data_IF_392428223534
#
_entry.id   IF_392428223534
#
_cell.length_a   1.000
_cell.length_b   1.000
_cell.length_c   1.000
_cell.angle_alpha   90.00
_cell.angle_beta   90.00
_cell.angle_gamma   90.00
#
_symmetry.space_group_name_H-M   'P 1'
#
loop_
_entity.id
_entity.type
_entity.pdbx_description
1 polymer ?
#
# COMPACT_ATOMS: atom_id res chain seq x y z
N UNK A 1 32.26 -19.11 -55.12
CA UNK A 1 31.45 -18.41 -54.23
C UNK A 1 30.33 -18.89 -53.16
N UNK A 2 30.59 -19.42 -52.14
CA UNK A 2 30.07 -19.89 -51.44
C UNK A 2 29.34 -19.23 -50.32
N UNK A 3 27.61 -18.92 -51.01
CA UNK A 3 26.79 -17.95 -49.92
C UNK A 3 26.99 -18.75 -48.40
N UNK A 4 28.23 -17.97 -47.64
CA UNK A 4 27.80 -18.42 -46.06
C UNK A 4 26.18 -17.55 -45.43
N UNK A 5 25.25 -19.20 -44.94
CA UNK A 5 24.08 -18.90 -44.75
C UNK A 5 24.36 -18.04 -43.41
N UNK A 6 23.04 -17.25 -42.79
CA UNK A 6 23.02 -16.47 -41.89
C UNK A 6 23.01 -16.72 -40.45
N UNK A 7 24.23 -16.32 -39.79
CA UNK A 7 24.34 -16.31 -38.67
C UNK A 7 22.69 -15.73 -37.81
N UNK A 8 21.68 -17.02 -37.84
CA UNK A 8 20.85 -16.79 -36.46
C UNK A 8 21.67 -15.76 -35.54
N UNK A 9 20.73 -14.27 -35.07
CA UNK A 9 21.70 -13.71 -34.47
C UNK A 9 20.90 -14.25 -32.78
N UNK A 10 21.61 -14.44 -32.11
CA UNK A 10 20.93 -15.44 -30.68
C UNK A 10 19.35 -14.62 -29.92
N UNK A 11 18.76 -15.02 -30.01
CA UNK A 11 17.49 -14.47 -29.61
C UNK A 11 18.06 -13.66 -28.16
N UNK A 12 17.27 -11.91 -27.76
CA UNK A 12 17.04 -11.81 -26.95
C UNK A 12 16.89 -12.41 -25.79
N UNK A 13 18.09 -12.31 -25.04
CA UNK A 13 18.25 -12.83 -23.32
C UNK A 13 16.89 -12.59 -22.70
N UNK A 14 15.69 -13.32 -22.93
CA UNK A 14 14.81 -12.84 -21.76
C UNK A 14 14.54 -13.65 -20.19
N UNK A 15 14.70 -12.98 -19.62
CA UNK A 15 14.88 -13.16 -17.70
C UNK A 15 13.23 -12.94 -17.18
N UNK A 16 12.83 -13.95 -16.50
CA UNK A 16 11.82 -13.98 -15.76
C UNK A 16 12.26 -13.26 -14.24
N UNK A 17 11.59 -12.43 -13.36
CA UNK A 17 11.79 -12.13 -12.24
C UNK A 17 10.71 -11.71 -11.29
N UNK A 18 10.40 -12.23 -10.01
CA UNK A 18 9.68 -12.53 -9.99
C UNK A 18 9.73 -11.56 -7.93
N UNK A 19 8.76 -10.82 -7.36
CA UNK A 19 9.11 -10.53 -5.89
C UNK A 19 8.05 -10.79 -5.29
N UNK A 20 7.83 -10.97 -4.14
CA UNK A 20 7.04 -10.92 -3.00
C UNK A 20 7.29 -10.92 -1.64
N UNK A 21 6.83 -10.48 -0.80
CA UNK A 21 6.37 -10.50 0.84
C UNK A 21 5.85 -11.77 1.26
N UNK A 22 6.61 -12.71 1.67
CA UNK A 22 5.63 -14.34 2.14
C UNK A 22 5.40 -13.63 3.35
N UNK A 23 5.06 -12.53 4.59
CA UNK A 23 4.80 -13.10 6.18
C UNK A 23 5.82 -13.76 6.90
N UNK A 24 6.81 -14.10 6.88
CA UNK A 24 7.43 -14.97 7.09
C UNK A 24 6.71 -16.45 7.70
N UNK A 25 6.01 -16.59 6.38
CA UNK A 25 5.36 -18.12 6.35
C UNK A 25 6.27 -19.26 6.30
N UNK A 26 5.81 -20.09 6.71
CA UNK A 26 7.04 -21.89 6.59
C UNK A 26 6.10 -22.47 5.80
N UNK A 27 7.37 -23.37 5.02
CA UNK A 27 6.72 -24.63 4.48
C UNK A 27 5.77 -25.57 5.14
N UNK A 28 5.67 -25.67 6.42
CA UNK A 28 4.80 -26.67 7.18
C UNK A 28 3.61 -25.64 7.53
N UNK A 29 3.59 -24.68 7.16
CA UNK A 29 2.32 -23.71 7.19
C UNK A 29 0.82 -24.43 6.11
N UNK A 30 -0.24 -24.00 6.34
CA UNK A 30 -0.92 -24.13 4.73
C UNK A 30 -0.72 -23.05 3.84
N UNK A 31 -0.55 -21.93 4.59
CA UNK A 31 -0.14 -20.88 3.52
C UNK A 31 1.01 -21.03 2.99
N UNK A 32 2.33 -21.48 3.85
CA UNK A 32 3.24 -21.39 3.50
C UNK A 32 3.74 -22.78 2.52
N UNK A 33 3.07 -23.51 1.86
CA UNK A 33 2.99 -24.83 1.15
C UNK A 33 2.23 -23.85 0.00
N UNK A 34 1.38 -23.39 -0.30
CA UNK A 34 0.90 -22.62 -1.50
C UNK A 34 1.78 -21.57 -1.77
N UNK A 35 2.13 -20.80 -1.19
CA UNK A 35 3.23 -19.50 -1.35
C UNK A 35 4.52 -20.47 -2.21
N UNK A 36 4.90 -21.75 -1.25
CA UNK A 36 5.84 -22.13 -2.41
C UNK A 36 5.63 -23.18 -3.88
N UNK A 37 4.69 -23.55 -4.18
CA UNK A 37 3.54 -23.79 -4.88
C UNK A 37 3.57 -22.90 -6.08
N UNK A 38 2.81 -21.40 -5.33
CA UNK A 38 3.14 -20.59 -6.56
C UNK A 38 4.23 -20.04 -6.58
N UNK A 39 5.55 -19.83 -6.09
CA UNK A 39 6.52 -19.33 -6.27
C UNK A 39 7.87 -19.98 -7.31
N UNK A 40 6.83 -21.57 -7.14
CA UNK A 40 7.58 -22.81 -8.18
C UNK A 40 6.90 -22.57 -9.71
N UNK A 41 5.76 -22.21 -9.68
CA UNK A 41 4.48 -22.28 -11.16
C UNK A 41 5.39 -20.91 -11.91
N UNK A 42 5.32 -19.65 -10.96
CA UNK A 42 5.96 -18.09 -11.77
C UNK A 42 7.10 -18.83 -12.65
N UNK A 43 7.52 -20.10 -12.61
CA UNK A 43 8.80 -20.18 -13.31
C UNK A 43 9.83 -19.29 -14.07
N UNK A 44 10.21 -18.50 -12.66
CA UNK A 44 10.81 -17.32 -12.50
C UNK A 44 12.40 -18.01 -12.35
N UNK A 45 12.99 -17.15 -12.94
CA UNK A 45 14.60 -17.15 -13.14
C UNK A 45 15.38 -16.61 -11.44
N UNK A 46 14.55 -15.92 -11.03
CA UNK A 46 15.32 -14.65 -10.17
C UNK A 46 13.78 -14.77 -9.40
N UNK A 47 13.90 -14.72 -7.88
CA UNK A 47 12.67 -14.77 -7.44
C UNK A 47 13.16 -13.95 -5.97
N UNK A 48 12.83 -12.50 -5.70
CA UNK A 48 13.49 -11.53 -4.59
C UNK A 48 12.19 -12.26 -3.61
N UNK A 49 12.25 -12.73 -2.40
CA UNK A 49 11.47 -12.43 -1.02
C UNK A 49 12.20 -11.98 -0.42
N UNK A 50 10.69 -11.48 0.49
CA UNK A 50 10.85 -10.44 1.31
C UNK A 50 9.67 -10.90 2.82
N UNK A 51 10.73 -10.61 4.05
CA UNK A 51 9.99 -11.26 4.95
C UNK A 51 9.87 -12.64 4.96
N UNK A 52 10.58 -13.48 3.95
CA UNK A 52 10.93 -14.86 4.15
C UNK A 52 12.08 -15.95 4.45
N UNK A 53 11.39 -17.30 4.50
CA UNK A 53 12.27 -18.67 4.87
C UNK A 53 12.79 -18.71 3.59
N UNK A 54 13.77 -19.59 3.45
CA UNK A 54 14.39 -20.30 2.43
C UNK A 54 13.49 -21.40 1.83
N UNK A 55 12.88 -22.09 2.79
CA UNK A 55 12.36 -23.39 2.19
C UNK A 55 10.96 -23.14 1.62
N UNK A 56 10.45 -21.61 1.80
CA UNK A 56 9.37 -21.52 0.48
C UNK A 56 10.06 -21.35 -0.53
N UNK A 57 11.54 -21.60 -1.43
CA UNK A 57 11.95 -21.02 -2.71
C UNK A 57 12.19 -22.36 -3.45
N UNK A 58 12.00 -22.06 -4.67
CA UNK A 58 11.93 -23.76 -5.22
C UNK A 58 13.06 -23.86 -5.06
N UNK A 59 13.46 -25.52 -5.38
CA UNK A 59 14.60 -26.70 -5.05
C UNK A 59 15.58 -26.66 -6.19
N UNK A 60 16.98 -26.77 -5.93
CA UNK A 60 18.02 -26.52 -6.89
C UNK A 60 18.60 -25.29 -7.56
N UNK A 61 17.98 -24.28 -6.98
CA UNK A 61 19.13 -22.99 -6.82
C UNK A 61 19.66 -22.40 -5.94
N UNK A 62 20.28 -21.05 -6.50
CA UNK A 62 21.00 -20.95 -5.73
C UNK A 62 20.98 -19.28 -4.99
N UNK A 63 21.22 -18.90 -3.28
CA UNK A 63 20.88 -18.30 -2.42
C UNK A 63 21.78 -17.53 -2.16
N UNK A 64 21.13 -15.68 -1.96
CA UNK A 64 21.89 -15.34 -0.96
C UNK A 64 20.73 -14.23 -0.45
N UNK A 65 21.49 -14.26 0.83
CA UNK A 65 19.98 -13.15 1.95
C UNK A 65 21.32 -11.70 2.66
N UNK A 66 20.16 -11.31 2.76
CA UNK A 66 20.85 -9.79 3.05
C UNK A 66 21.61 -9.36 5.06
N UNK A 67 21.25 -11.30 5.20
CA UNK A 67 22.02 -11.13 6.77
C UNK A 67 20.96 -11.00 7.68
N UNK A 68 21.07 -10.82 9.12
CA UNK A 68 20.41 -10.68 10.04
C UNK A 68 19.48 -9.25 10.12
N UNK A 69 18.21 -9.34 10.71
CA UNK A 69 17.77 -8.90 10.70
C UNK A 69 17.89 -7.57 11.75
N UNK A 70 18.13 -6.16 11.56
CA UNK A 70 18.53 -4.99 12.02
C UNK A 70 17.47 -4.58 13.43
N UNK A 71 18.09 -4.51 14.36
CA UNK A 71 16.73 -3.79 15.31
C UNK A 71 15.98 -5.01 15.63
N UNK A 72 15.97 -6.10 15.66
CA UNK A 72 14.40 -7.60 16.05
C UNK A 72 15.53 -8.29 16.78
N UNK A 73 14.68 -9.56 17.09
CA UNK A 73 15.38 -10.71 17.64
C UNK A 73 16.19 -11.78 16.99
N UNK A 74 16.98 -12.38 16.37
CA UNK A 74 16.96 -13.16 15.48
C UNK A 74 16.18 -14.74 15.17
N UNK A 75 15.61 -14.62 14.31
CA UNK A 75 15.24 -16.32 14.05
C UNK A 75 15.55 -16.74 12.93
N UNK A 76 16.53 -17.69 13.26
CA UNK A 76 17.72 -18.46 12.76
C UNK A 76 17.13 -18.73 11.35
N UNK A 77 16.33 -19.16 10.50
CA UNK A 77 15.52 -19.23 9.32
C UNK A 77 14.82 -18.54 9.04
N UNK A 78 14.89 -16.99 9.49
CA UNK A 78 13.78 -15.65 9.04
C UNK A 78 14.45 -14.89 8.16
N UNK A 79 14.63 -14.31 6.86
CA UNK A 79 15.58 -13.20 6.11
C UNK A 79 14.37 -12.01 6.14
N UNK A 80 14.67 -11.07 5.99
CA UNK A 80 14.01 -9.81 5.73
C UNK A 80 14.30 -9.55 3.86
N UNK A 81 15.31 -10.10 3.60
CA UNK A 81 15.21 -10.37 2.09
C UNK A 81 16.27 -11.76 1.88
N UNK A 82 15.50 -12.20 0.47
CA UNK A 82 16.63 -12.89 0.28
C UNK A 82 16.63 -13.27 -1.63
N UNK A 83 17.56 -13.42 -1.94
CA UNK A 83 17.58 -13.01 -3.13
C UNK A 83 17.40 -14.50 -3.76
N UNK A 84 16.75 -15.60 -4.68
CA UNK A 84 17.18 -16.74 -5.65
C UNK A 84 17.19 -16.29 -6.86
N UNK A 85 17.88 -17.34 -7.17
CA UNK A 85 18.65 -17.85 -9.05
C UNK A 85 18.42 -18.82 -8.93
N UNK A 86 18.21 -19.51 -10.10
CA UNK A 86 18.28 -20.86 -11.06
C UNK A 86 19.67 -20.98 -11.55
N UNK A 87 20.52 -19.81 -11.31
CA UNK A 87 21.68 -19.77 -12.28
C UNK A 87 22.12 -19.73 -11.23
N UNK A 88 23.88 -19.79 -10.90
CA UNK A 88 24.71 -19.13 -10.16
C UNK A 88 25.12 -17.74 -9.64
N UNK A 89 24.90 -17.40 -8.28
CA UNK A 89 24.77 -16.57 -7.73
C UNK A 89 25.98 -15.70 -6.40
N UNK A 90 26.26 -15.20 -6.91
CA UNK A 90 27.61 -14.43 -6.34
C UNK A 90 26.91 -13.09 -5.45
N UNK A 91 27.13 -13.29 -4.00
CA UNK A 91 27.18 -11.69 -3.53
C UNK A 91 28.24 -10.84 -3.50
N UNK A 92 27.81 -9.56 -4.22
CA UNK A 92 28.93 -8.47 -4.35
C UNK A 92 28.94 -7.53 -3.19
N UNK A 93 27.04 -6.87 -2.31
CA UNK A 93 27.08 -6.20 -1.26
C UNK A 93 26.13 -6.96 -0.58
N UNK A 94 26.10 -6.33 0.37
CA UNK A 94 25.14 -6.63 1.52
C UNK A 94 25.07 -5.15 2.22
N UNK A 95 23.71 -4.35 2.96
CA UNK A 95 24.11 -3.14 3.73
C UNK A 95 24.47 -3.47 5.35
N UNK A 96 25.14 -3.20 5.55
CA UNK A 96 26.08 -3.39 7.08
C UNK A 96 25.43 -2.98 8.02
N UNK A 97 24.48 -1.50 7.80
CA UNK A 97 24.78 0.07 8.82
C UNK A 97 23.21 -0.05 8.63
N UNK A 98 22.68 0.62 9.99
CA UNK A 98 21.47 1.38 9.90
C UNK A 98 20.57 0.75 9.16
N UNK A 99 19.73 1.40 8.93
CA UNK A 99 18.36 0.88 8.46
C UNK A 99 18.73 -0.22 7.01
N UNK A 100 19.97 -0.15 6.38
CA UNK A 100 20.06 -0.84 5.62
C UNK A 100 19.97 -2.26 6.13
N UNK A 101 20.76 -2.58 6.99
CA UNK A 101 21.47 -3.72 7.46
C UNK A 101 20.43 -4.84 7.80
N UNK A 102 20.35 -6.10 7.25
CA UNK A 102 19.43 -7.19 6.95
C UNK A 102 18.54 -7.10 6.03
N UNK A 103 18.17 -5.73 5.31
CA UNK A 103 17.38 -5.13 4.33
C UNK A 103 17.46 -4.63 2.96
N UNK A 104 19.19 -5.14 2.49
CA UNK A 104 19.97 -4.58 1.53
C UNK A 104 20.79 -5.78 0.66
N UNK A 105 20.55 -6.48 -0.14
CA UNK A 105 21.77 -7.15 -0.88
C UNK A 105 21.71 -6.92 -1.71
N UNK A 106 23.09 -7.22 -2.72
CA UNK A 106 23.01 -6.71 -4.24
C UNK A 106 23.84 -8.43 -4.84
N UNK A 107 23.68 -8.72 -5.71
CA UNK A 107 24.33 -10.26 -6.19
C UNK A 107 23.92 -10.31 -7.86
N UNK A 108 24.99 -10.59 -8.29
CA UNK A 108 24.65 -11.02 -9.63
C UNK A 108 24.64 -12.72 -9.83
N UNK A 109 23.21 -12.95 -10.67
CA UNK A 109 23.36 -14.04 -11.50
C UNK A 109 24.00 -14.26 -12.67
N UNK A 110 24.76 -15.54 -12.52
CA UNK A 110 25.55 -15.73 -14.08
C UNK A 110 24.79 -16.32 -14.73
N UNK A 111 24.26 -15.58 -15.45
CA UNK A 111 22.90 -16.36 -17.07
C UNK A 111 23.30 -16.60 -17.87
N UNK A 112 22.98 -18.18 -18.76
CA UNK A 112 23.60 -18.60 -20.04
C UNK A 112 23.73 -16.95 -21.31
N UNK A 113 22.78 -16.24 -21.18
CA UNK A 113 22.90 -14.45 -21.80
C UNK A 113 23.67 -13.41 -20.99
N UNK A 114 24.65 -13.66 -20.37
CA UNK A 114 25.48 -13.40 -19.55
C UNK A 114 25.04 -12.31 -17.69
N UNK A 115 25.73 -11.92 -17.44
CA UNK A 115 24.90 -11.47 -15.99
C UNK A 115 24.39 -10.46 -16.08
N UNK A 116 23.27 -10.89 -14.52
CA UNK A 116 22.12 -9.57 -14.22
C UNK A 116 22.60 -9.59 -12.90
N UNK A 117 22.63 -8.03 -12.68
CA UNK A 117 22.64 -7.81 -11.42
C UNK A 117 21.28 -7.75 -10.49
N UNK A 118 21.10 -8.27 -9.28
CA UNK A 118 20.02 -8.36 -9.01
C UNK A 118 20.33 -7.23 -7.52
N UNK A 119 19.33 -6.24 -6.78
CA UNK A 119 19.32 -5.54 -6.16
C UNK A 119 18.05 -5.53 -5.26
N UNK A 120 18.21 -6.08 -4.18
CA UNK A 120 17.02 -7.29 -3.03
C UNK A 120 16.49 -6.36 -2.27
N UNK A 121 15.60 -5.44 -2.38
CA UNK A 121 15.33 -4.55 -1.01
C UNK A 121 14.06 -5.13 -0.15
N UNK A 122 14.50 -4.20 1.02
CA UNK A 122 13.17 -4.24 2.31
C UNK A 122 13.06 -3.32 3.06
N UNK A 123 12.31 -2.02 1.74
CA UNK A 123 12.71 -0.71 2.45
C UNK A 123 11.96 -0.59 3.72
N UNK A 124 12.64 0.07 5.01
CA UNK A 124 12.14 0.15 6.20
C UNK A 124 10.25 1.02 5.79
N UNK A 125 9.08 0.27 6.35
CA UNK A 125 8.09 0.59 6.80
C UNK A 125 7.79 1.79 7.79
N UNK A 126 6.41 2.39 7.65
CA UNK A 126 6.13 4.07 7.81
C UNK A 126 6.75 3.76 9.47
N UNK A 127 6.34 2.95 10.73
CA UNK A 127 6.68 2.43 11.95
C UNK A 127 7.64 1.67 12.73
N UNK A 128 8.94 1.11 11.58
CA UNK A 128 10.07 0.54 11.62
C UNK A 128 10.98 1.07 12.80
N UNK A 129 10.90 0.19 13.81
CA UNK A 129 11.51 0.32 15.07
C UNK A 129 10.76 1.82 15.87
N UNK A 130 9.99 2.08 15.75
CA UNK A 130 9.12 2.98 16.34
C UNK A 130 8.46 2.36 17.51
N UNK A 131 7.68 1.56 17.73
CA UNK A 131 7.18 0.90 18.65
C UNK A 131 7.61 -0.50 19.08
N UNK A 132 7.92 -1.19 18.33
CA UNK A 132 8.69 -2.59 18.39
C UNK A 132 10.16 -2.75 17.43
N UNK A 133 10.82 -3.73 18.42
CA UNK A 133 11.98 -3.77 17.79
C UNK A 133 13.23 -2.60 18.92
N UNK A 134 13.99 -2.07 17.90
CA UNK A 134 14.07 -0.94 18.95
C UNK A 134 13.68 0.07 19.82
N UNK A 135 12.23 0.74 19.46
CA UNK A 135 12.15 1.62 20.13
C UNK A 135 12.32 2.92 20.34
N UNK A 136 13.84 3.27 19.00
CA UNK A 136 14.35 4.51 19.25
C UNK A 136 13.90 5.28 17.81
N UNK A 137 13.20 5.14 16.99
CA UNK A 137 13.11 6.12 15.94
C UNK A 137 12.01 6.55 15.64
N UNK A 138 11.89 7.63 14.82
CA UNK A 138 10.55 7.97 14.15
C UNK A 138 9.50 7.79 13.41
N UNK A 139 8.80 8.05 12.93
CA UNK A 139 7.84 7.13 11.68
C UNK A 139 8.40 8.01 10.47
N UNK A 140 8.80 7.31 9.38
CA UNK A 140 9.50 7.18 8.58
C UNK A 140 10.85 7.64 8.25
N UNK A 141 11.59 7.57 9.54
CA UNK A 141 12.61 8.18 9.61
C UNK A 141 13.66 6.90 9.19
N UNK A 142 13.84 5.87 9.81
CA UNK A 142 14.30 4.98 8.99
C UNK A 142 14.30 4.26 7.36
N UNK A 143 12.80 4.76 7.20
CA UNK A 143 12.33 4.56 5.47
C UNK A 143 13.52 6.08 4.65
N UNK A 144 13.28 6.75 5.06
CA UNK A 144 14.13 7.93 4.76
C UNK A 144 15.62 7.59 4.78
N UNK A 145 16.07 7.17 6.14
CA UNK A 145 18.00 7.33 6.33
C UNK A 145 18.09 5.52 5.25
N UNK A 146 17.20 4.76 5.41
CA UNK A 146 17.28 3.96 4.14
C UNK A 146 17.70 4.19 2.57
N UNK A 147 16.59 5.01 2.31
CA UNK A 147 16.50 6.04 0.97
C UNK A 147 17.52 6.77 0.71
N UNK A 148 18.49 7.12 1.96
CA UNK A 148 19.56 7.98 1.68
C UNK A 148 20.94 7.37 1.10
N UNK A 149 21.03 6.22 2.21
CA UNK A 149 21.85 4.90 1.81
C UNK A 149 21.68 4.25 1.02
N UNK A 150 20.63 4.29 0.14
CA UNK A 150 20.62 3.61 -1.32
C UNK A 150 20.90 4.31 -2.07
N UNK A 151 20.47 5.86 -2.24
CA UNK A 151 20.88 6.94 -3.51
C UNK A 151 22.56 7.00 -3.34
N UNK A 152 23.39 6.32 -2.47
CA UNK A 152 24.37 6.31 -2.42
C UNK A 152 25.24 4.91 -3.30
N UNK A 153 24.53 4.23 -3.31
CA UNK A 153 25.07 2.94 -4.16
C UNK A 153 24.57 2.49 -4.91
N UNK A 154 23.18 2.81 -5.74
CA UNK A 154 22.89 2.74 -7.11
C UNK A 154 23.67 3.30 -8.53
N UNK A 155 24.30 4.92 -7.91
CA UNK A 155 25.23 5.19 -8.82
C UNK A 155 26.50 4.14 -9.61
N UNK A 156 26.93 3.62 -8.30
CA UNK A 156 28.22 2.87 -8.56
C UNK A 156 27.51 1.37 -8.93
N UNK A 157 26.37 1.24 -9.18
CA UNK A 157 26.42 -0.19 -10.20
C UNK A 157 26.13 0.16 -11.65
N UNK A 158 26.09 1.63 -11.78
CA UNK A 158 26.26 1.35 -13.48
C UNK A 158 27.28 0.91 -14.13
N UNK A 159 27.78 -0.12 -13.76
CA UNK A 159 28.96 -0.19 -14.43
C UNK A 159 29.14 -1.13 -15.77
N UNK A 160 27.93 -1.13 -16.54
CA UNK A 160 27.58 -1.85 -17.50
C UNK A 160 26.57 -3.36 -17.39
N UNK A 161 26.75 -3.77 -16.32
CA UNK A 161 26.25 -4.85 -16.63
C UNK A 161 24.53 -4.46 -15.51
N UNK A 162 23.65 -5.19 -16.66
CA UNK A 162 22.02 -5.43 -16.47
C UNK A 162 21.37 -5.06 -15.57
N UNK A 163 20.92 -4.41 -14.92
CA UNK A 163 20.24 -4.47 -13.01
C UNK A 163 19.17 -4.19 -12.91
N UNK A 164 18.40 -5.25 -12.05
CA UNK A 164 17.24 -4.93 -11.47
C UNK A 164 17.36 -4.81 -9.99
N UNK A 165 16.30 -3.68 -9.73
CA UNK A 165 15.89 -3.64 -8.06
C UNK A 165 14.59 -4.51 -8.16
N UNK A 166 14.61 -5.52 -6.89
CA UNK A 166 13.45 -5.84 -6.27
C UNK A 166 13.11 -6.27 -5.07
N UNK A 167 12.02 -6.00 -4.37
CA UNK A 167 11.34 -6.55 -2.86
C UNK A 167 10.25 -5.49 -2.89
N UNK A 168 10.43 -5.20 -1.58
CA UNK A 168 8.83 -4.34 -0.86
C UNK A 168 9.27 -3.40 -0.54
N UNK A 169 9.03 -2.24 -1.15
CA UNK A 169 9.35 -0.74 -1.04
C UNK A 169 9.05 -0.35 -0.04
N UNK A 170 7.57 -0.92 0.54
CA UNK A 170 6.85 0.00 1.60
C UNK A 170 6.15 1.17 0.92
N UNK A 171 5.77 1.35 -0.06
CA UNK A 171 5.21 2.42 -0.74
C UNK A 171 4.95 2.12 -2.37
N UNK A 172 3.15 2.41 -2.16
CA UNK A 172 3.04 2.16 -3.90
C UNK A 172 3.54 3.59 -4.78
N UNK A 173 3.60 3.38 -5.95
CA UNK A 173 4.05 4.42 -7.25
C UNK A 173 3.14 4.03 -7.91
N UNK A 174 2.39 5.26 -8.42
CA UNK A 174 2.36 6.57 -7.90
C UNK A 174 1.83 6.42 -6.53
N UNK A 175 2.43 7.88 -6.04
CA UNK A 175 1.92 8.16 -4.63
C UNK A 175 0.29 7.98 -4.19
N UNK A 176 -0.07 7.37 -2.95
CA UNK A 176 -1.20 7.16 -2.80
C UNK A 176 -1.46 8.13 -1.36
N UNK A 177 -0.88 7.31 -0.05
CA UNK A 177 -1.23 8.11 0.88
C UNK A 177 0.10 8.46 2.09
N UNK A 178 1.25 7.99 1.41
CA UNK A 178 2.35 8.47 1.82
C UNK A 178 2.61 9.71 2.17
N UNK A 179 3.43 10.43 3.20
CA UNK A 179 3.45 11.47 2.94
C UNK A 179 4.34 12.26 1.66
N UNK A 180 3.65 13.15 1.08
CA UNK A 180 4.77 13.65 0.09
C UNK A 180 6.37 14.09 -0.46
N UNK A 181 6.53 14.49 1.29
CA UNK A 181 7.93 14.37 1.11
C UNK A 181 9.26 12.89 1.01
N UNK A 182 7.82 12.08 1.97
CA UNK A 182 8.95 10.55 1.71
C UNK A 182 8.73 9.72 0.17
N UNK A 183 7.30 9.96 -0.42
CA UNK A 183 7.20 9.29 -2.10
C UNK A 183 8.13 10.52 -2.84
N UNK A 184 8.18 11.37 -2.45
CA UNK A 184 9.39 12.21 -3.17
C UNK A 184 10.66 12.10 -3.41
N UNK A 185 11.02 11.46 -2.18
CA UNK A 185 12.67 10.87 -1.52
C UNK A 185 12.63 9.74 -2.26
N UNK A 186 11.70 8.53 -2.61
CA UNK A 186 11.47 7.69 -3.16
C UNK A 186 11.49 8.30 -4.65
N UNK A 187 11.24 8.45 -5.43
CA UNK A 187 11.09 9.30 -6.72
C UNK A 187 12.38 9.75 -6.72
N UNK A 188 13.07 10.42 -6.24
CA UNK A 188 14.23 11.12 -6.16
C UNK A 188 15.14 9.52 -6.64
N UNK A 189 15.27 8.73 -5.18
CA UNK A 189 16.19 8.03 -5.16
C UNK A 189 16.08 7.00 -6.76
N UNK A 190 15.34 6.73 -7.47
CA UNK A 190 14.65 5.59 -8.36
C UNK A 190 14.88 6.86 -9.80
N UNK A 191 14.78 7.78 -9.86
CA UNK A 191 14.92 8.67 -11.15
C UNK A 191 15.09 8.06 -12.35
N UNK A 192 15.99 7.54 -12.34
CA UNK A 192 16.47 6.85 -13.61
C UNK A 192 16.61 5.54 -13.61
N UNK A 193 15.47 5.14 -12.96
CA UNK A 193 15.12 3.66 -12.85
C UNK A 193 13.12 3.57 -13.48
N UNK A 194 12.93 2.36 -14.22
CA UNK A 194 12.14 1.99 -14.48
C UNK A 194 11.34 1.05 -13.63
N UNK A 195 10.54 1.37 -12.83
CA UNK A 195 9.38 1.09 -11.83
C UNK A 195 8.47 -0.11 -12.75
N UNK A 196 8.28 -1.32 -13.08
CA UNK A 196 7.73 -1.53 -14.03
C UNK A 196 6.10 -2.33 -13.35
N UNK A 197 6.05 -2.27 -12.92
CA UNK A 197 5.32 -2.72 -11.16
C UNK A 197 4.65 -1.51 -10.42
N UNK A 198 5.08 -0.27 -10.94
CA UNK A 198 4.12 0.82 -10.90
C UNK A 198 3.29 0.90 -11.53
N UNK A 199 1.80 1.36 -10.65
CA UNK A 199 0.32 2.08 -11.14
C UNK A 199 -0.51 0.61 -10.44
N UNK A 200 -1.70 0.60 -11.36
CA UNK A 200 -3.06 -0.02 -11.15
C UNK A 200 -2.25 -1.62 -11.54
N UNK A 201 -2.36 -2.91 -10.90
CA UNK A 201 -2.72 -3.82 -11.21
C UNK A 201 -3.78 -4.67 -10.42
N UNK A 202 -4.31 -5.91 -10.98
CA UNK A 202 -5.67 -6.60 -10.73
C UNK A 202 -5.85 -7.05 -9.08
N UNK A 203 -4.43 -7.13 -8.53
CA UNK A 203 -4.53 -7.36 -7.48
C UNK A 203 -3.66 -6.95 -6.19
N UNK A 204 -3.41 -5.44 -6.89
CA UNK A 204 -2.43 -4.06 -6.71
C UNK A 204 -4.11 -3.02 -6.18
N UNK A 205 -3.64 -1.98 -5.53
CA UNK A 205 -2.02 -1.54 -5.58
C UNK A 205 -1.51 -2.30 -4.45
N UNK A 206 0.40 -2.14 -5.28
CA UNK A 206 1.06 -3.15 -4.99
C UNK A 206 2.28 -1.75 -4.24
N UNK A 207 3.09 -2.68 -3.15
CA UNK A 207 4.47 -1.52 -2.21
C UNK A 207 5.21 -2.51 -2.35
N UNK A 208 5.31 -3.81 -3.08
CA UNK A 208 6.29 -4.57 -3.51
C UNK A 208 6.35 -4.61 -5.06
N UNK A 209 7.96 -3.91 -5.84
CA UNK A 209 7.99 -3.62 -6.75
C UNK A 209 9.20 -4.06 -7.47
N UNK A 210 8.99 -4.49 -8.73
CA UNK A 210 10.50 -4.79 -9.76
C UNK A 210 10.47 -3.32 -10.97
N UNK A 211 12.06 -3.18 -10.76
CA UNK A 211 12.13 -2.22 -11.53
C UNK A 211 13.69 -2.41 -12.33
N UNK A 212 13.87 -1.97 -13.13
CA UNK A 212 15.64 -1.58 -13.96
C UNK A 212 16.04 -0.71 -14.39
N UNK A 213 17.04 -0.81 -14.38
CA UNK A 213 18.01 0.17 -15.57
C UNK A 213 17.40 0.30 -16.86
N UNK A 214 17.95 1.58 -17.12
CA UNK A 214 18.02 1.38 -18.98
C UNK A 214 18.53 0.11 -20.18
N UNK A 215 19.05 -0.63 -19.45
CA UNK A 215 19.22 -1.71 -19.83
C UNK A 215 18.92 -2.84 -19.89
N UNK A 216 17.27 -3.07 -19.83
CA UNK A 216 16.65 -4.25 -19.59
C UNK A 216 15.32 -3.58 -19.66
N UNK A 217 14.79 -3.78 -20.69
CA UNK A 217 13.27 -3.48 -21.25
C UNK A 217 12.09 -4.61 -20.53
N UNK A 218 10.86 -4.26 -20.55
CA UNK A 218 9.65 -4.77 -20.56
C UNK A 218 9.22 -5.55 -21.40
N UNK A 219 8.47 -7.21 -21.22
CA UNK A 219 7.67 -7.56 -22.36
C UNK A 219 6.50 -8.02 -21.03
N UNK A 220 6.17 -7.97 -20.28
CA UNK A 220 5.30 -8.86 -19.87
C UNK A 220 5.07 -8.22 -18.30
N UNK A 221 4.28 -7.38 -17.48
CA UNK A 221 4.14 -7.60 -16.18
C UNK A 221 3.13 -8.40 -15.87
N UNK A 222 3.12 -8.96 -14.47
CA UNK A 222 2.16 -9.53 -13.90
C UNK A 222 1.70 -9.80 -12.65
N UNK A 223 0.84 -10.30 -11.40
CA UNK A 223 0.53 -9.79 -10.24
C UNK A 223 -0.17 -11.31 -9.74
N UNK A 224 -0.11 -11.62 -8.51
CA UNK A 224 -0.77 -12.77 -8.00
C UNK A 224 -1.26 -12.43 -7.11
N UNK A 225 -2.98 -12.90 -6.31
CA UNK A 225 -3.49 -12.08 -5.40
C UNK A 225 -2.80 -12.55 -3.90
N UNK A 226 -3.42 -11.59 -2.91
CA UNK A 226 -2.36 -12.31 -1.23
C UNK A 226 -3.64 -13.02 -0.86
N UNK A 227 -4.63 -13.73 -1.31
CA UNK A 227 -5.48 -14.70 -1.20
C UNK A 227 -5.71 -15.57 -1.79
N UNK A 228 -6.58 -16.75 -1.37
CA UNK A 228 -6.91 -17.68 -2.49
C UNK A 228 -8.35 -18.57 -1.73
N UNK A 229 -8.97 -18.99 -2.69
CA UNK A 229 -10.23 -19.97 -1.73
C UNK A 229 -9.76 -20.54 -0.70
N UNK A 230 -8.89 -21.20 -0.19
CA UNK A 230 -8.31 -21.33 1.01
C UNK A 230 -7.82 -20.58 2.60
N UNK A 231 -8.04 -18.96 1.56
CA UNK A 231 -7.58 -17.98 2.63
C UNK A 231 -6.69 -17.22 2.89
N UNK A 232 -5.62 -16.27 3.48
CA UNK A 232 -5.41 -15.32 3.44
C UNK A 232 -3.78 -16.34 3.30
N UNK A 233 -2.67 -15.65 2.30
CA UNK A 233 -1.35 -16.46 1.87
C UNK A 233 -0.36 -16.01 2.58
N UNK A 234 -0.31 -14.28 2.08
CA UNK A 234 0.16 -12.89 2.79
C UNK A 234 -0.56 -11.94 2.76
N UNK A 235 0.13 -10.70 3.61
CA UNK A 235 -0.58 -9.59 3.75
C UNK A 235 0.02 -9.01 2.77
N UNK A 236 0.62 -9.37 1.62
CA UNK A 236 1.30 -8.77 0.02
C UNK A 236 1.11 -9.53 -0.76
N UNK A 237 0.06 -8.96 -2.06
CA UNK A 237 0.22 -9.60 -3.39
C UNK A 237 1.48 -10.12 -3.85
N UNK A 238 1.73 -10.83 -5.26
CA UNK A 238 2.92 -10.99 -5.24
C UNK A 238 2.76 -10.19 -6.54
N UNK A 239 4.45 -10.28 -7.69
CA UNK A 239 4.48 -9.65 -8.78
C UNK A 239 5.14 -10.16 -9.56
N UNK A 240 5.35 -10.57 -10.87
CA UNK A 240 6.41 -10.76 -11.85
C UNK A 240 6.26 -10.40 -13.42
N UNK A 241 8.18 -9.86 -13.56
CA UNK A 241 7.67 -9.39 -14.75
C UNK A 241 9.10 -10.50 -15.95
N UNK A 242 8.72 -10.56 -16.76
CA UNK A 242 9.52 -10.70 -17.72
C UNK A 242 10.05 -9.70 -18.72
N UNK A 243 11.71 -10.06 -18.98
CA UNK A 243 12.31 -8.61 -19.37
C UNK A 243 13.24 -9.15 -20.38
N UNK A 244 13.61 -8.17 -20.88
CA UNK A 244 14.30 -8.47 -22.38
C UNK A 244 15.65 -7.55 -22.07
N UNK A 245 16.80 -7.90 -22.71
CA UNK A 245 17.65 -7.32 -22.75
C UNK A 245 17.54 -5.54 -23.60
N UNK A 246 17.87 -4.95 -23.45
CA UNK A 246 17.68 -3.35 -24.19
C UNK A 246 18.71 -3.94 -25.27
N UNK A 247 18.34 -3.66 -26.64
CA UNK A 247 19.29 -3.11 -27.82
C UNK A 247 19.87 -1.65 -27.32
N UNK A 248 21.34 -1.66 -26.89
CA UNK A 248 22.00 -0.62 -26.49
C UNK A 248 22.17 0.00 -28.11
N UNK A 249 20.75 1.30 -27.99
CA UNK A 249 21.16 2.24 -28.72
C UNK A 249 22.15 3.42 -28.45
N UNK A 250 23.28 3.11 -29.08
CA UNK A 250 23.79 4.17 -29.13
C UNK A 250 23.83 5.47 -29.08
N UNK A 251 24.29 6.70 -28.73
CA UNK A 251 24.04 7.92 -28.75
C UNK A 251 24.43 8.47 -30.58
N UNK A 252 23.43 8.12 -31.31
CA UNK A 252 23.74 8.29 -32.47
C UNK A 252 23.19 9.58 -32.63
N UNK A 253 24.14 10.59 -32.75
CA UNK A 253 23.89 12.01 -33.42
C UNK A 253 22.31 12.88 -33.75
N UNK A 254 21.75 12.77 -33.30
CA UNK A 254 20.68 13.83 -33.63
C UNK A 254 20.90 15.04 -34.84
N UNK A 255 20.86 14.55 -35.99
CA UNK A 255 20.36 15.28 -37.11
C UNK A 255 19.29 15.70 -37.47
N UNK A 256 19.19 17.45 -37.06
CA UNK A 256 18.03 17.96 -36.78
C UNK A 256 18.07 18.40 -38.57
N UNK A 257 17.34 18.01 -38.89
CA UNK A 257 16.55 19.55 -40.04
C UNK A 257 15.89 20.10 -39.66
N UNK A 258 15.88 21.45 -40.07
CA UNK A 258 15.44 22.68 -39.59
C UNK A 258 14.30 22.76 -40.71
N UNK A 259 13.10 23.47 -40.43
CA UNK A 259 12.33 23.88 -41.17
C UNK A 259 10.87 24.43 -39.97
N UNK A 260 10.79 25.77 -40.65
CA UNK A 260 10.12 26.51 -39.82
C UNK A 260 8.93 26.62 -40.18
N UNK A 261 8.07 27.24 -39.73
CA UNK A 261 6.51 27.76 -39.58
C UNK A 261 5.65 28.19 -40.93
N UNK A 262 4.41 27.77 -40.62
CA UNK A 262 3.39 28.73 -41.34
C UNK A 262 1.95 28.49 -40.91
N UNK A 263 1.42 29.54 -41.17
CA UNK A 263 0.54 30.39 -40.31
C UNK A 263 -0.90 29.84 -40.21
N UNK A 264 -1.68 30.29 -39.17
CA UNK A 264 -3.37 30.78 -39.21
C UNK A 264 -4.13 30.21 -40.83
N UNK A 265 -5.32 29.52 -40.21
CA UNK A 265 -7.01 29.90 -40.28
C UNK A 265 -7.83 29.06 -39.43
N UNK A 266 -8.35 30.51 -39.11
CA UNK A 266 -9.65 30.33 -38.50
C UNK A 266 -10.62 30.17 -39.35
N UNK A 267 -11.83 28.55 -39.78
CA UNK A 267 -13.02 28.70 -39.78
C UNK A 267 -13.65 27.32 -38.91
N UNK A 268 -15.17 28.28 -38.76
CA UNK A 268 -15.91 27.31 -37.95
C UNK A 268 -16.87 26.43 -38.90
N UNK A 269 -17.03 25.13 -38.44
CA UNK A 269 -17.79 25.26 -39.22
C UNK A 269 -19.49 23.73 -37.37
N UNK A 270 -19.78 24.56 -36.75
CA UNK A 270 -20.84 24.41 -35.77
C UNK A 270 -21.92 22.99 -37.06
N UNK A 271 -21.80 21.55 -35.81
CA UNK A 271 -22.90 20.48 -36.64
C UNK A 271 -23.47 19.83 -34.92
N UNK A 272 -24.59 20.53 -35.00
CA UNK A 272 -25.91 19.82 -34.69
C UNK A 272 -25.56 18.62 -33.09
N UNK A 273 -26.19 18.65 -31.98
CA UNK A 273 -26.72 18.02 -31.22
C UNK A 273 -28.06 17.31 -31.71
N UNK A 274 -28.35 15.87 -31.63
CA UNK A 274 -29.43 15.11 -32.15
C UNK A 274 -29.68 14.59 -30.18
N UNK A 275 -30.30 14.50 -29.68
CA UNK A 275 -30.98 14.28 -27.98
C UNK A 275 -31.89 13.13 -28.22
N UNK A 276 -31.64 11.84 -27.67
CA UNK A 276 -32.13 11.03 -27.45
C UNK A 276 -32.52 11.17 -25.98
N UNK A 277 -33.61 12.19 -25.14
CA UNK A 277 -33.61 11.91 -23.99
C UNK A 277 -34.82 10.97 -23.47
N UNK A 278 -34.49 10.17 -22.38
CA UNK A 278 -35.57 9.36 -21.82
C UNK A 278 -35.66 9.81 -20.69
N UNK A 279 -36.29 10.49 -20.23
CA UNK A 279 -36.95 11.26 -18.81
C UNK A 279 -37.11 10.36 -18.01
N UNK A 280 -36.62 9.91 -16.78
CA UNK A 280 -36.77 9.44 -15.67
C UNK A 280 -36.89 10.43 -14.57
N UNK A 281 -37.65 10.85 -13.69
CA UNK A 281 -37.85 11.81 -13.20
C UNK A 281 -36.52 12.05 -12.40
N UNK A 282 -35.81 13.34 -12.32
CA UNK A 282 -34.64 13.72 -11.79
C UNK A 282 -35.19 14.45 -9.97
N UNK A 283 -34.81 13.40 -9.60
CA UNK A 283 -35.00 14.33 -7.59
C UNK A 283 -34.12 15.32 -7.81
N UNK A 284 -34.11 16.93 -7.43
CA UNK A 284 -33.24 17.66 -7.53
C UNK A 284 -32.42 17.20 -6.09
N UNK A 285 -30.82 17.51 -6.49
CA UNK A 285 -29.85 16.92 -6.03
C UNK A 285 -29.51 17.50 -4.54
N UNK A 286 -30.61 18.49 -4.23
CA UNK A 286 -30.45 19.20 -3.05
C UNK A 286 -31.91 19.09 -1.89
N UNK A 287 -32.98 18.20 -2.32
CA UNK A 287 -34.35 17.66 -1.70
C UNK A 287 -33.97 16.95 -0.34
N UNK A 288 -34.80 17.02 0.39
CA UNK A 288 -34.99 16.18 1.65
C UNK A 288 -34.89 14.33 1.60
N UNK A 289 -34.48 14.02 2.41
CA UNK A 289 -34.05 12.33 1.91
C UNK A 289 -35.72 12.06 1.80
N UNK A 290 -35.72 11.05 0.49
CA UNK A 290 -37.17 10.65 0.13
C UNK A 290 -37.23 9.08 0.70
N UNK A 291 -38.41 8.37 0.97
CA UNK A 291 -38.67 7.41 1.30
C UNK A 291 -37.66 6.17 0.50
N UNK A 292 -37.87 6.64 -0.48
CA UNK A 292 -37.43 6.07 -2.03
C UNK A 292 -35.86 5.60 -1.84
N UNK A 293 -35.31 6.95 -1.30
CA UNK A 293 -33.55 7.04 -1.38
C UNK A 293 -33.05 6.33 -0.09
N UNK A 294 -34.26 6.35 0.75
CA UNK A 294 -33.70 6.15 2.77
C UNK A 294 -33.93 4.43 2.44
N UNK A 295 -34.96 3.68 1.44
CA UNK A 295 -35.37 2.17 1.71
C UNK A 295 -33.85 2.13 0.14
N UNK A 296 -33.42 2.48 -0.01
CA UNK A 296 -32.56 2.44 -1.03
C UNK A 296 -31.12 2.26 0.01
N UNK A 297 -30.66 2.83 0.40
CA UNK A 297 -29.47 2.65 1.55
C UNK A 297 -29.95 1.72 2.97
N UNK A 298 -31.19 1.25 2.87
CA UNK A 298 -31.02 0.52 4.19
C UNK A 298 -31.00 -0.67 3.46
N UNK A 299 -31.30 -1.04 2.27
CA UNK A 299 -30.68 -2.56 1.45
C UNK A 299 -29.64 -2.70 0.82
N UNK A 300 -28.73 -1.38 1.18
CA UNK A 300 -27.40 -1.54 0.56
C UNK A 300 -26.83 -1.98 2.02
N UNK A 301 -27.07 -1.26 2.83
CA UNK A 301 -26.68 -1.57 4.05
C UNK A 301 -26.59 -3.13 4.71
N UNK A 302 -28.15 -3.58 4.24
CA UNK A 302 -28.11 -5.25 4.91
C UNK A 302 -26.98 -5.92 4.12
N UNK A 303 -26.78 -5.61 2.79
CA UNK A 303 -25.75 -6.46 1.97
C UNK A 303 -24.17 -5.95 2.41
N UNK A 304 -23.87 -4.88 2.96
CA UNK A 304 -22.59 -4.51 2.99
C UNK A 304 -21.64 -5.51 3.69
N UNK A 305 -20.62 -6.41 3.29
CA UNK A 305 -19.98 -7.25 3.63
C UNK A 305 -19.50 -6.63 5.41
N UNK A 306 -19.01 -7.46 5.87
CA UNK A 306 -18.23 -7.54 7.27
C UNK A 306 -17.10 -7.07 7.04
N UNK A 307 -16.33 -6.61 6.35
CA UNK A 307 -15.26 -5.17 5.78
C UNK A 307 -15.62 -4.01 6.25
N UNK A 308 -17.23 -3.58 6.32
CA UNK A 308 -17.75 -2.29 6.31
C UNK A 308 -18.51 -2.00 7.87
N UNK A 309 -18.15 -1.16 8.52
CA UNK A 309 -18.79 -1.13 9.67
C UNK A 309 -19.60 -0.37 10.00
N UNK A 310 -20.14 0.16 8.91
CA UNK A 310 -21.57 0.78 9.08
C UNK A 310 -22.51 -0.15 8.83
N UNK A 311 -22.58 -0.68 7.60
CA UNK A 311 -23.46 -2.21 7.09
C UNK A 311 -23.59 -2.95 8.66
N UNK A 312 -22.39 -3.78 8.82
CA UNK A 312 -22.31 -4.98 10.39
C UNK A 312 -23.11 -3.99 11.48
N UNK A 313 -22.63 -2.99 11.56
CA UNK A 313 -23.36 -2.26 12.99
C UNK A 313 -25.15 -2.20 12.45
N UNK A 314 -25.30 -1.67 11.12
CA UNK A 314 -27.20 -1.67 10.82
C UNK A 314 -27.73 -3.17 11.22
N UNK A 315 -26.98 -4.26 10.47
CA UNK A 315 -27.47 -5.06 10.70
C UNK A 315 -27.84 -5.69 12.11
N UNK A 316 -26.54 -5.57 12.92
CA UNK A 316 -27.02 -5.62 14.10
C UNK A 316 -27.96 -5.08 15.21
N UNK A 317 -28.15 -3.75 14.69
CA UNK A 317 -29.16 -2.76 15.32
C UNK A 317 -30.49 -3.14 14.83
N UNK A 318 -30.57 -3.82 13.25
CA UNK A 318 -32.03 -4.48 13.10
C UNK A 318 -32.44 -6.01 13.85
N UNK A 319 -31.41 -6.25 14.08
CA UNK A 319 -31.78 -7.93 14.83
C UNK A 319 -31.99 -7.14 16.82
N UNK A 320 -32.37 -6.11 16.74
CA UNK A 320 -32.13 -5.42 18.39
C UNK A 320 -31.64 -5.36 19.36
N UNK A 321 -30.13 -5.58 18.83
CA UNK A 321 -29.14 -5.45 19.69
C UNK A 321 -28.97 -3.90 20.28
N UNK A 322 -28.50 -3.59 21.28
CA UNK A 322 -28.15 -2.33 22.01
C UNK A 322 -26.74 -2.09 21.58
N UNK A 323 -26.48 -0.94 21.70
CA UNK A 323 -25.21 -0.14 21.66
C UNK A 323 -24.25 -1.04 22.57
N UNK A 324 -24.66 -1.35 23.51
CA UNK A 324 -23.23 -2.74 24.17
C UNK A 324 -23.32 -3.75 23.57
N UNK A 325 -24.66 -4.51 23.46
CA UNK A 325 -24.17 -5.72 22.61
C UNK A 325 -23.88 -5.77 21.17
N UNK A 326 -23.92 -4.75 20.38
CA UNK A 326 -23.40 -4.21 19.19
C UNK A 326 -21.89 -4.13 19.18
N UNK A 327 -21.06 -3.80 20.83
CA UNK A 327 -20.03 -3.01 20.93
C UNK A 327 -19.10 -4.34 20.90
N UNK A 328 -19.62 -5.43 21.50
CA UNK A 328 -19.81 -6.63 22.44
C UNK A 328 -19.32 -7.86 21.17
N UNK A 329 -20.35 -7.53 20.57
CA UNK A 329 -20.52 -8.58 19.00
C UNK A 329 -19.46 -8.17 18.38
N UNK A 330 -19.21 -6.68 17.86
CA UNK A 330 -18.05 -6.29 16.60
C UNK A 330 -16.80 -6.07 17.60
N UNK A 331 -16.61 -6.62 19.10
CA UNK A 331 -15.32 -6.45 19.24
C UNK A 331 -14.49 -5.04 19.38
N UNK A 332 -15.55 -3.85 19.47
CA UNK A 332 -15.33 -2.67 19.13
C UNK A 332 -15.33 -1.45 20.68
N UNK A 333 -15.16 -0.74 20.95
CA UNK A 333 -15.22 -0.09 21.79
C UNK A 333 -16.87 0.68 22.05
N UNK A 334 -17.40 0.38 22.97
CA UNK A 334 -18.70 0.98 23.45
C UNK A 334 -19.10 2.58 22.78
N UNK A 335 -17.41 3.50 22.95
CA UNK A 335 -17.84 4.77 22.11
C UNK A 335 -18.07 5.03 20.77
N UNK A 336 -16.88 3.64 20.43
CA UNK A 336 -17.14 3.56 19.00
C UNK A 336 -18.43 3.04 18.34
N UNK A 337 -19.01 2.52 18.84
CA UNK A 337 -20.17 1.64 18.57
C UNK A 337 -21.20 3.13 18.36
N UNK A 338 -21.73 3.79 19.46
CA UNK A 338 -22.09 5.09 19.56
C UNK A 338 -21.96 5.93 18.61
N UNK A 339 -20.51 6.26 18.19
CA UNK A 339 -20.48 6.70 16.96
C UNK A 339 -20.62 6.38 15.66
N UNK A 340 -20.79 4.82 15.22
CA UNK A 340 -21.59 4.23 14.07
C UNK A 340 -22.90 4.50 14.23
N UNK A 341 -24.01 4.26 15.38
CA UNK A 341 -24.97 4.44 15.50
C UNK A 341 -25.47 5.88 15.18
N UNK A 342 -24.62 6.78 15.73
CA UNK A 342 -25.32 8.28 15.43
C UNK A 342 -24.77 8.76 14.13
N UNK A 343 -23.92 7.81 13.74
CA UNK A 343 -23.78 8.13 11.33
C UNK A 343 -24.96 7.59 11.15
N UNK A 344 -25.47 6.45 11.56
CA UNK A 344 -26.39 5.70 10.76
C UNK A 344 -27.77 6.44 10.66
N UNK A 345 -27.67 7.20 12.09
CA UNK A 345 -29.13 8.12 11.68
C UNK A 345 -29.18 8.97 11.53
N UNK A 346 -27.79 9.77 11.39
CA UNK A 346 -27.90 10.78 9.98
C UNK A 346 -27.82 10.49 8.55
N UNK A 347 -27.48 9.12 8.33
CA UNK A 347 -27.44 9.17 7.33
C UNK A 347 -28.98 8.59 6.65
N UNK A 348 -29.77 7.78 7.62
CA UNK A 348 -31.03 7.49 7.56
C UNK A 348 -32.03 8.47 7.83
N UNK A 349 -31.93 9.42 8.14
CA UNK A 349 -32.66 11.36 8.70
C UNK A 349 -32.10 11.82 7.31
N UNK A 350 -31.23 12.12 6.97
CA UNK A 350 -30.35 12.89 6.03
C UNK A 350 -29.56 14.15 6.61
N UNK A 351 -30.13 14.22 7.89
CA UNK A 351 -29.45 14.86 9.03
C UNK A 351 -28.05 15.43 8.55
N UNK A 352 -27.43 16.66 9.09
CA UNK A 352 -25.96 17.37 8.67
C UNK A 352 -25.91 17.67 10.10
N UNK A 353 -24.33 16.98 10.34
CA UNK A 353 -23.67 17.38 11.85
C UNK A 353 -23.35 19.14 11.59
N UNK A 354 -23.46 19.62 12.95
CA UNK A 354 -22.54 20.98 13.06
C UNK A 354 -21.33 21.37 13.21
N UNK A 355 -20.66 20.13 13.71
CA UNK A 355 -19.22 19.82 14.01
C UNK A 355 -18.62 19.38 12.87
N UNK A 356 -17.36 19.79 13.12
CA UNK A 356 -16.31 19.46 12.19
C UNK A 356 -15.76 17.63 12.24
N UNK A 357 -15.70 17.15 13.42
CA UNK A 357 -15.53 16.22 13.65
C UNK A 357 -16.17 15.06 13.68
N UNK A 358 -17.91 15.38 13.75
CA UNK A 358 -18.96 14.51 13.44
C UNK A 358 -19.45 14.89 11.82
N UNK A 359 -18.95 15.91 10.77
CA UNK A 359 -19.15 16.36 9.60
C UNK A 359 -17.98 14.76 9.37
N UNK A 360 -16.82 14.66 9.59
CA UNK A 360 -15.98 14.00 8.91
C UNK A 360 -16.66 12.41 9.23
N UNK A 361 -17.37 11.97 10.61
CA UNK A 361 -17.67 10.82 11.04
C UNK A 361 -18.88 10.31 9.92
N UNK A 362 -19.39 11.45 9.66
CA UNK A 362 -20.79 11.26 8.96
C UNK A 362 -20.48 10.76 7.68
N UNK A 363 -19.69 11.27 7.10
CA UNK A 363 -19.31 11.15 5.71
C UNK A 363 -18.58 9.67 5.46
N UNK A 364 -18.42 9.14 6.48
CA UNK A 364 -17.99 7.37 6.50
C UNK A 364 -18.67 6.71 5.91
N UNK A 365 -20.29 7.24 6.59
CA UNK A 365 -21.58 6.41 5.99
C UNK A 365 -21.71 6.66 5.00
N UNK A 366 -21.88 7.49 4.11
CA UNK A 366 -22.30 8.37 2.17
C UNK A 366 -20.90 7.48 1.99
N UNK A 367 -19.74 7.75 2.17
CA UNK A 367 -18.63 6.78 1.32
C UNK A 367 -18.85 5.43 1.54
N UNK A 368 -19.21 4.67 2.54
CA UNK A 368 -19.62 3.65 2.07
C UNK A 368 -20.85 3.20 0.99
N UNK A 369 -21.47 3.64 0.92
CA UNK A 369 -22.97 3.71 -0.16
C UNK A 369 -21.81 3.76 -1.28
N UNK A 370 -20.96 4.43 -1.61
CA UNK A 370 -20.42 4.70 -2.98
C UNK A 370 -19.41 3.08 -3.54
N UNK A 371 -19.29 2.51 -2.29
CA UNK A 371 -19.06 0.62 -2.68
C UNK A 371 -19.81 -0.13 -3.54
N UNK A 372 -21.07 0.30 -3.22
CA UNK A 372 -22.10 -0.17 -3.52
C UNK A 372 -22.44 -0.17 -5.27
N UNK A 373 -23.47 -0.90 -6.13
CA UNK A 373 -24.15 -0.45 -7.29
C UNK A 373 -25.30 0.58 -6.48
N UNK A 374 -25.79 1.45 -7.03
CA UNK A 374 -26.74 2.35 -6.51
C UNK A 374 -27.23 3.08 -7.50
N UNK A 375 -28.91 3.77 -7.47
CA UNK A 375 -29.45 4.08 -8.46
C UNK A 375 -28.90 5.50 -9.01
N UNK A 376 -28.90 6.38 -10.03
CA UNK A 376 -28.67 7.61 -10.54
C UNK A 376 -28.90 8.80 -8.75
N UNK A 377 -30.06 8.86 -8.67
CA UNK A 377 -31.11 9.25 -7.88
C UNK A 377 -29.98 9.08 -6.65
N UNK A 378 -29.95 8.04 -6.10
CA UNK A 378 -28.92 7.96 -4.92
C UNK A 378 -27.83 8.26 -4.98
N UNK A 379 -27.08 8.06 -5.92
CA UNK A 379 -25.26 8.40 -6.42
C UNK A 379 -25.68 10.24 -6.35
N UNK A 380 -26.56 10.87 -7.23
CA UNK A 380 -26.13 12.20 -6.98
C UNK A 380 -26.68 12.41 -5.71
N UNK A 381 -27.91 12.05 -4.95
CA UNK A 381 -28.12 12.81 -3.09
C UNK A 381 -26.93 12.02 -2.37
N UNK A 382 -26.25 11.12 -2.56
CA UNK A 382 -24.59 11.07 -1.81
C UNK A 382 -23.71 11.83 -2.37
N UNK A 383 -23.33 11.79 -3.01
CA UNK A 383 -22.36 13.02 -3.57
C UNK A 383 -22.67 14.81 -3.27
N UNK A 384 -24.00 15.34 -3.62
CA UNK A 384 -24.51 16.24 -2.70
C UNK A 384 -24.39 16.47 -0.77
N UNK A 385 -24.47 15.36 -0.59
CA UNK A 385 -24.46 15.46 1.26
C UNK A 385 -22.76 15.56 1.46
N UNK A 386 -22.06 14.49 0.42
CA UNK A 386 -20.63 14.94 0.59
C UNK A 386 -20.20 15.83 0.48
N UNK A 387 -20.74 16.82 -0.59
CA UNK A 387 -20.28 18.13 -0.62
C UNK A 387 -20.60 19.07 0.53
N UNK A 388 -21.78 19.29 1.17
CA UNK A 388 -22.30 19.88 2.31
C UNK A 388 -21.66 19.35 3.90
N UNK A 389 -21.17 17.80 3.69
CA UNK A 389 -20.21 17.65 4.76
C UNK A 389 -18.30 18.35 4.39
N UNK A 390 -18.28 18.48 3.10
CA UNK A 390 -17.03 19.08 3.12
C UNK A 390 -17.03 20.97 3.29
N UNK A 391 -18.02 21.11 3.05
CA UNK A 391 -18.55 22.46 3.49
C UNK A 391 -17.74 22.76 4.82
N UNK A 392 -18.46 21.74 6.17
CA UNK A 392 -18.42 21.59 7.37
C UNK A 392 -17.31 21.64 8.03
N UNK A 393 -16.35 19.92 6.63
CA UNK A 393 -14.93 20.08 7.17
C UNK A 393 -14.17 19.68 5.97
N UNK A 394 -13.55 20.52 5.62
CA UNK A 394 -12.61 20.24 4.64
C UNK A 394 -12.11 18.96 3.95
N UNK A 395 -11.57 18.38 5.10
CA UNK A 395 -11.21 16.72 5.54
C UNK A 395 -11.67 15.74 4.53
N UNK A 396 -12.95 16.17 4.74
CA UNK A 396 -14.31 15.03 3.87
C UNK A 396 -13.98 14.86 2.29
N UNK A 397 -13.88 13.47 2.05
CA UNK A 397 -13.10 12.54 0.74
C UNK A 397 -14.62 12.26 0.29
N UNK A 398 -14.42 12.24 -1.42
CA UNK A 398 -15.55 11.91 -2.26
C UNK A 398 -15.34 10.65 -2.27
N UNK A 399 -14.19 9.77 -1.82
CA UNK A 399 -13.64 8.47 -2.43
C UNK A 399 -14.51 7.52 -1.37
N UNK A 400 -14.80 5.94 -2.12
CA UNK A 400 -15.70 4.85 -1.45
C UNK A 400 -14.71 4.60 -0.68
N UNK A 401 -15.16 4.05 0.55
CA UNK A 401 -14.42 3.57 1.79
C UNK A 401 -13.27 1.98 1.22
N UNK A 402 -11.70 2.54 1.46
CA UNK A 402 -11.34 1.11 1.29
C UNK A 402 -12.03 0.01 2.03
N UNK A 403 -12.79 -0.92 1.28
CA UNK A 403 -13.10 -2.13 2.25
C UNK A 403 -12.24 -2.88 2.18
N UNK A 404 -10.54 -2.74 2.26
CA UNK A 404 -9.73 -3.79 3.36
C UNK A 404 -10.35 -3.90 4.99
N UNK A 405 -10.39 -4.64 5.47
CA UNK A 405 -11.16 -5.23 6.53
C UNK A 405 -10.81 -4.06 7.68
N UNK A 406 -10.99 -2.86 7.79
CA UNK A 406 -10.84 -1.62 8.85
C UNK A 406 -11.06 -2.56 10.01
N UNK A 407 -10.84 -3.20 10.48
CA UNK A 407 -11.31 -3.91 11.79
C UNK A 407 -10.42 -3.15 12.85
N UNK A 408 -11.87 -2.33 13.30
CA UNK A 408 -11.11 -1.52 14.57
C UNK A 408 -10.59 -2.66 15.14
N UNK A 409 -9.19 -2.78 15.06
CA UNK A 409 -8.48 -3.71 16.01
C UNK A 409 -8.21 -3.40 17.00
N UNK A 410 -8.61 -4.74 17.77
CA UNK A 410 -8.85 -4.91 19.40
C UNK A 410 -8.20 -3.12 20.30
N UNK A 411 -8.68 -2.61 20.11
CA UNK A 411 -8.84 -1.41 21.28
C UNK A 411 -8.53 -1.88 22.14
N UNK A 412 -7.67 -1.89 22.95
CA UNK A 412 -7.25 -2.35 24.21
C UNK A 412 -7.65 -1.28 24.86
N UNK A 413 -8.95 -1.35 26.38
CA UNK A 413 -9.16 -0.16 26.34
C UNK A 413 -7.59 0.63 27.32
N UNK A 414 -7.97 1.71 26.82
CA UNK A 414 -6.96 2.62 27.27
C UNK A 414 -6.49 2.63 28.95
N UNK A 415 -6.07 1.59 29.49
CA UNK A 415 -5.15 2.12 30.22
C UNK A 415 -4.13 2.82 30.68
N UNK A 416 -4.85 4.30 31.34
CA UNK A 416 -3.67 5.25 31.19
C UNK A 416 -3.23 4.33 32.04
N UNK A 417 -1.65 5.02 31.78
CA UNK A 417 -0.52 4.09 33.09
C UNK A 417 -0.97 5.36 33.84
N UNK A 418 -1.04 4.05 35.00
CA UNK A 418 -1.05 4.74 36.42
C UNK A 418 0.50 5.62 36.97
N UNK A 419 1.30 5.65 35.84
CA UNK A 419 3.13 5.60 36.20
C UNK A 419 3.32 7.41 35.53
N UNK A 420 2.45 8.29 36.33
CA UNK A 420 2.89 9.58 36.56
C UNK A 420 2.61 10.50 37.51
N UNK A 421 1.57 9.40 38.75
CA UNK A 421 1.56 10.04 39.66
C UNK A 421 2.70 9.44 41.01
N UNK A 422 3.55 10.75 40.90
CA UNK A 422 4.80 10.53 42.44
C UNK A 422 3.25 10.93 43.36
N UNK A 423 3.31 9.67 44.19
CA UNK A 423 2.17 9.77 45.54
C UNK A 423 3.42 10.86 46.35
N UNK A 424 2.45 12.28 46.39
CA UNK A 424 2.96 12.89 47.63
C UNK A 424 2.66 12.34 48.53
N UNK A 425 3.52 11.59 49.76
CA UNK A 425 3.19 11.58 50.52
C UNK A 425 2.29 12.75 51.15
N UNK A 426 1.34 12.03 52.17
CA UNK A 426 -0.15 13.03 52.44
C UNK A 426 0.18 14.18 53.94
N UNK A 427 1.91 14.29 54.28
CA UNK A 427 2.60 14.73 54.73
C UNK A 427 3.25 15.89 54.68
N UNK A 428 3.16 16.41 52.91
CA UNK A 428 4.00 17.66 52.39
C UNK A 428 3.13 18.86 51.40
N UNK A 429 1.99 18.72 51.96
CA UNK A 429 1.59 19.56 51.29
C UNK A 429 1.05 20.91 52.30
N UNK A 430 1.49 22.47 51.49
CA UNK A 430 0.81 23.39 52.23
C UNK A 430 -0.21 23.99 52.20
N UNK A 431 -0.60 23.52 53.45
CA UNK A 431 -2.23 23.87 54.38
C UNK A 431 -2.64 25.02 54.16
N UNK A 432 -2.30 26.03 53.69
CA UNK A 432 -2.60 27.46 53.18
C UNK A 432 -3.66 27.03 51.34
N UNK A 433 -2.27 26.72 50.83
CA UNK A 433 -2.79 26.37 49.01
C UNK A 433 -3.90 25.49 49.12
N UNK A 434 -3.82 24.33 50.21
CA UNK A 434 -5.20 23.54 50.06
C UNK A 434 -6.44 23.60 50.25
N UNK A 435 -6.87 24.62 51.43
CA UNK A 435 -7.57 25.30 51.57
C UNK A 435 -8.74 26.08 50.39
N UNK A 436 -8.04 26.18 49.72
CA UNK A 436 -8.47 27.12 48.21
C UNK A 436 -8.50 25.94 46.80
N UNK A 437 -7.95 24.91 46.92
CA UNK A 437 -8.15 24.17 45.81
C UNK A 437 -6.98 23.54 45.23
N UNK A 438 -5.77 24.31 45.98
CA UNK A 438 -4.86 24.20 44.56
C UNK A 438 -3.57 23.18 45.67
N UNK A 439 -2.85 22.41 44.85
CA UNK A 439 -2.32 21.07 45.18
C UNK A 439 -0.51 21.39 44.69
N UNK A 440 0.10 21.66 45.34
CA UNK A 440 1.62 21.80 44.93
C UNK A 440 2.74 21.07 45.78
N UNK A 441 3.80 20.77 45.45
CA UNK A 441 5.14 20.61 46.18
C UNK A 441 5.86 22.04 46.30
N UNK A 442 6.50 22.01 47.30
CA UNK A 442 7.13 23.21 47.38
C UNK A 442 7.35 24.32 48.30
N UNK A 443 7.67 25.30 48.89
CA UNK A 443 7.72 26.64 49.72
C UNK A 443 6.59 27.12 49.01
N UNK A 444 5.41 27.92 49.87
CA UNK A 444 4.80 29.16 49.00
C UNK A 444 5.53 30.40 49.98
#
# INVERSE_FOLDING_TARGET
MQVIAGTEIPSAVEITVATWNTQWRTPTSDAGHRIAEILQATSADIIVVTEGVRGLLPGGGYTVDAGPDWGYSLEQSRRKVIVWSRYPLAREFMGTEGATRGRLVVATAVLPGGPIRVVGVCIPWRDAHVRTGRCDAQPWSEHLDYLDRLERILPSLDDGIPTVVAGDFNQRIPRERQPIRVADRLSSVFADWTIHTAGGFPNGPHIDHIGTNRRLGLDVAADWPASDHLGRLSDHAGVVCRLHRAENSMPGVNQIPASEPDEISEEGRSVEQTSYATTVGAVPPNGPLTSELRTEMEDILRRSGDGLSHGATFQLRERGLGAAEIAAEREVSLGTTRGFLSSLDALLTGTLPTTKSAAKRNSYAYREMLNHPRSVNLDSHVKAQLRRLKEINSEVSFEPLNTRAFQYGKGKPRQHPVESRQQVSAGDACTECAAVGIIHSGEC
#
